data_IF_742496619211
#
_entry.id   IF_742496619211
#
_cell.length_a   1.000
_cell.length_b   1.000
_cell.length_c   1.000
_cell.angle_alpha   90.00
_cell.angle_beta   90.00
_cell.angle_gamma   90.00
#
_symmetry.space_group_name_H-M   'P 1'
#
loop_
_entity.id
_entity.type
_entity.pdbx_description
1 polymer ?
#
# COMPACT_ATOMS: atom_id res chain seq x y z
N UNK A 1 -7.98 2.19 -8.56
CA UNK A 1 -7.88 0.76 -9.22
C UNK A 1 -6.00 0.66 -9.42
N UNK A 2 -5.60 -0.17 -8.06
CA UNK A 2 -4.18 -0.82 -8.26
C UNK A 2 -4.15 -2.19 -9.21
N UNK A 3 -3.79 -1.86 -10.12
CA UNK A 3 -3.43 -3.07 -10.86
C UNK A 3 -2.58 -3.91 -10.57
N UNK A 4 -2.09 -4.65 -9.55
CA UNK A 4 -0.79 -5.66 -9.06
C UNK A 4 -0.76 -6.83 -10.21
N UNK A 5 0.12 -7.08 -10.87
CA UNK A 5 0.08 -7.84 -12.36
C UNK A 5 -0.15 -9.57 -11.85
N UNK A 6 -0.07 -9.86 -10.45
CA UNK A 6 -0.33 -11.61 -10.26
C UNK A 6 -1.33 -11.21 -9.06
N UNK A 7 -2.04 -12.17 -8.86
CA UNK A 7 -2.38 -13.16 -7.71
C UNK A 7 -4.14 -12.39 -7.97
N UNK A 8 -5.27 -13.68 -7.06
CA UNK A 8 -6.28 -13.11 -6.94
C UNK A 8 -6.07 -11.96 -5.25
N UNK A 9 -6.83 -11.34 -5.48
CA UNK A 9 -7.71 -9.81 -4.60
C UNK A 9 -8.34 -9.84 -3.88
N UNK A 10 -9.21 -9.41 -3.03
CA UNK A 10 -10.42 -8.49 -3.50
C UNK A 10 -10.52 -7.50 -2.93
N UNK A 11 -11.45 -6.45 -3.69
CA UNK A 11 -11.58 -5.33 -3.27
C UNK A 11 -12.94 -4.89 -2.49
N UNK A 12 -12.68 -4.43 -1.49
CA UNK A 12 -13.74 -3.77 -0.36
C UNK A 12 -13.49 -2.17 -0.32
N UNK A 13 -14.63 -1.80 -1.08
CA UNK A 13 -14.56 -0.02 -1.27
C UNK A 13 -15.07 0.40 0.10
N UNK A 14 -14.63 1.65 0.39
CA UNK A 14 -15.20 2.37 1.55
C UNK A 14 -16.05 3.53 1.07
N UNK A 15 -17.38 3.90 1.43
CA UNK A 15 -17.88 5.27 1.53
C UNK A 15 -17.05 6.05 2.57
N UNK A 16 -16.14 6.70 2.02
CA UNK A 16 -15.37 8.17 2.75
C UNK A 16 -16.51 8.86 3.35
N UNK A 17 -17.46 9.18 2.97
CA UNK A 17 -18.36 9.82 3.79
C UNK A 17 -19.30 9.41 4.90
N UNK A 18 -19.23 8.26 4.70
CA UNK A 18 -20.22 7.80 5.80
C UNK A 18 -19.44 6.19 5.71
N UNK A 19 -18.08 5.94 6.81
CA UNK A 19 -17.03 5.34 7.12
C UNK A 19 -17.50 4.23 7.68
N UNK A 20 -17.38 3.07 7.08
CA UNK A 20 -17.78 1.69 8.69
C UNK A 20 -17.26 1.44 9.91
N UNK A 21 -17.21 1.51 10.84
CA UNK A 21 -16.43 1.61 12.02
C UNK A 21 -15.27 0.40 12.11
N UNK A 22 -15.88 -1.15 11.27
CA UNK A 22 -14.59 -1.67 11.85
C UNK A 22 -13.37 -0.93 10.28
N UNK A 23 -13.58 0.00 9.81
CA UNK A 23 -12.58 0.28 8.90
C UNK A 23 -11.19 0.93 9.81
N UNK A 24 -11.74 1.17 11.55
CA UNK A 24 -11.02 1.80 12.00
C UNK A 24 -9.76 0.54 13.36
N UNK A 25 -10.51 -0.75 13.35
CA UNK A 25 -9.51 -1.78 13.14
C UNK A 25 -8.33 -1.86 12.09
N UNK A 26 -8.76 -1.67 10.73
CA UNK A 26 -7.91 -2.35 9.89
C UNK A 26 -6.59 -0.54 9.30
N UNK A 27 -7.51 0.39 10.03
CA UNK A 27 -6.70 1.56 9.85
C UNK A 27 -6.80 2.32 10.62
N UNK A 28 -5.63 2.48 11.91
CA UNK A 28 -6.23 3.43 13.00
C UNK A 28 -6.74 4.93 12.61
N UNK A 29 -6.19 5.51 11.73
CA UNK A 29 -6.18 6.98 11.26
C UNK A 29 -7.65 6.87 10.18
N UNK A 30 -8.48 6.10 9.87
CA UNK A 30 -9.69 5.81 9.39
C UNK A 30 -9.49 5.99 7.86
N UNK A 31 -8.25 6.01 7.31
CA UNK A 31 -7.68 6.27 5.89
C UNK A 31 -7.61 4.51 5.43
N UNK A 32 -7.78 4.76 3.76
CA UNK A 32 -7.18 3.55 2.80
C UNK A 32 -5.95 4.65 1.78
N UNK A 33 -5.25 3.31 1.53
CA UNK A 33 -6.15 1.64 1.79
C UNK A 33 -4.99 1.79 2.65
N UNK A 34 -6.02 -0.03 3.54
CA UNK A 34 -5.39 -0.97 4.46
C UNK A 34 -5.47 -2.22 3.28
N UNK A 35 -4.13 -3.00 3.88
CA UNK A 35 -3.83 -4.32 3.20
C UNK A 35 -4.24 -5.69 4.14
N UNK A 36 -4.99 -6.22 4.46
CA UNK A 36 -5.15 -7.88 5.07
C UNK A 36 -4.68 -8.24 4.40
N UNK A 37 -3.63 -9.28 5.10
CA UNK A 37 -3.04 -10.36 5.11
C UNK A 37 -3.86 -11.64 5.07
N UNK A 38 -3.67 -13.24 4.38
CA UNK A 38 -4.30 -14.13 4.79
C UNK A 38 -4.30 -14.88 6.01
N UNK A 39 -2.78 -14.43 6.65
CA UNK A 39 -2.59 -14.54 8.49
C UNK A 39 -3.70 -13.72 9.46
N UNK A 40 -4.32 -12.93 8.84
CA UNK A 40 -5.18 -11.59 9.51
C UNK A 40 -4.27 -10.74 10.32
N UNK A 41 -3.27 -10.52 9.46
CA UNK A 41 -2.20 -9.38 9.81
C UNK A 41 -2.79 -8.10 8.83
N UNK A 42 -2.63 -6.64 9.72
CA UNK A 42 -2.94 -5.84 9.07
C UNK A 42 -2.00 -4.67 8.49
N UNK A 43 -1.51 -4.41 7.21
CA UNK A 43 -1.17 -2.91 7.23
C UNK A 43 -1.89 -1.37 6.53
N UNK A 44 -1.02 -0.29 7.11
CA UNK A 44 -2.06 0.66 6.65
C UNK A 44 -0.45 1.59 6.50
N UNK A 45 -0.86 2.85 5.87
CA UNK A 45 0.03 3.52 4.87
C UNK A 45 0.23 3.34 3.41
N UNK A 46 0.14 3.83 2.33
CA UNK A 46 -0.01 3.46 1.44
C UNK A 46 1.47 3.26 0.41
N UNK A 47 2.69 4.03 0.89
CA UNK A 47 3.87 3.84 0.91
C UNK A 47 4.27 2.73 1.46
N UNK A 48 4.06 2.39 2.79
CA UNK A 48 4.36 1.14 3.45
C UNK A 48 3.88 -0.21 2.96
N UNK A 49 2.60 -0.18 2.61
CA UNK A 49 1.73 -1.31 1.91
C UNK A 49 2.74 -1.63 0.66
N UNK A 50 2.73 -0.88 -0.34
CA UNK A 50 3.86 -0.62 -1.53
C UNK A 50 5.44 -0.93 -1.56
N UNK A 51 5.84 -1.14 -0.33
CA UNK A 51 6.87 -1.15 0.12
C UNK A 51 6.52 -3.13 0.38
N UNK A 52 6.35 -3.01 1.17
CA UNK A 52 5.82 -4.42 1.92
C UNK A 52 5.72 -5.27 0.45
N UNK A 53 4.61 -4.88 -0.47
CA UNK A 53 4.47 -5.81 -1.55
C UNK A 53 5.71 -6.00 -2.67
N UNK A 54 6.50 -5.03 -2.89
CA UNK A 54 7.56 -5.31 -3.61
C UNK A 54 8.66 -6.23 -2.90
N UNK A 55 8.70 -5.94 -1.61
CA UNK A 55 9.38 -7.08 -1.19
C UNK A 55 9.15 -8.47 -0.81
N UNK A 56 7.74 -8.44 -0.97
CA UNK A 56 7.24 -9.83 -0.97
C UNK A 56 6.82 -10.26 -2.30
N UNK A 57 7.30 -9.75 -3.05
CA UNK A 57 6.85 -10.22 -4.38
C UNK A 57 8.00 -10.06 -5.66
N UNK A 58 9.11 -10.25 -5.60
CA UNK A 58 10.68 -9.97 -6.39
C UNK A 58 10.29 -10.38 -7.71
N UNK A 59 9.12 -10.76 -8.49
CA UNK A 59 9.14 -11.49 -9.52
C UNK A 59 9.24 -9.92 -10.67
N UNK A 60 7.94 -8.92 -10.20
CA UNK A 60 8.03 -7.71 -10.43
C UNK A 60 8.15 -6.76 -9.81
N UNK A 61 9.35 -6.10 -9.60
CA UNK A 61 9.86 -4.96 -8.45
C UNK A 61 9.46 -3.70 -9.07
N UNK A 62 8.53 -3.13 -8.21
CA UNK A 62 8.53 -1.89 -8.13
C UNK A 62 9.31 -0.49 -8.42
N UNK A 63 10.41 -1.08 -7.32
CA UNK A 63 11.59 0.02 -6.98
C UNK A 63 12.65 -0.43 -8.03
N UNK A 64 13.15 1.27 -8.37
CA UNK A 64 14.39 0.89 -9.11
C UNK A 64 15.71 -0.15 -8.50
N UNK A 65 15.96 -1.32 -9.65
CA UNK A 65 17.47 -2.02 -9.06
C UNK A 65 18.98 -1.33 -8.41
N UNK A 66 18.77 -0.09 -9.38
CA UNK A 66 20.12 0.89 -8.71
C UNK A 66 19.46 1.87 -7.80
N UNK A 67 20.29 1.58 -6.63
CA UNK A 67 20.36 2.18 -5.30
C UNK A 67 20.26 3.89 -5.53
N UNK A 68 21.03 4.27 -6.11
CA UNK A 68 20.93 6.05 -6.64
C UNK A 68 19.55 6.18 -6.65
N UNK A 69 19.07 5.61 -8.01
CA UNK A 69 17.69 5.89 -8.65
C UNK A 69 16.40 5.46 -8.18
N UNK A 70 16.77 4.27 -6.99
CA UNK A 70 15.50 4.26 -6.06
C UNK A 70 15.52 5.29 -4.90
N UNK A 71 16.83 5.87 -4.24
CA UNK A 71 16.40 7.13 -3.46
C UNK A 71 16.48 8.27 -3.66
N UNK A 72 16.38 8.89 -5.56
CA UNK A 72 16.09 10.10 -6.06
C UNK A 72 14.60 9.62 -6.17
N UNK A 73 13.72 8.48 -6.16
CA UNK A 73 12.55 8.37 -6.39
C UNK A 73 12.06 8.41 -5.32
N UNK A 74 12.69 8.02 -4.14
CA UNK A 74 12.17 8.22 -3.16
C UNK A 74 11.94 9.98 -2.45
N UNK A 75 12.71 10.61 -2.96
CA UNK A 75 13.29 11.99 -2.87
C UNK A 75 11.88 12.85 -3.05
N UNK A 76 11.93 12.55 -4.96
CA UNK A 76 10.39 12.68 -5.66
C UNK A 76 9.14 12.47 -4.67
N UNK A 77 9.04 11.32 -4.07
CA UNK A 77 7.82 10.94 -3.23
C UNK A 77 7.68 11.99 -2.13
N UNK A 78 8.80 12.25 -1.37
CA UNK A 78 8.45 13.15 -0.11
C UNK A 78 8.44 14.62 -0.82
N UNK A 79 8.78 14.83 -1.52
CA UNK A 79 8.52 15.92 -2.26
C UNK A 79 7.08 16.61 -2.60
N UNK A 80 6.50 15.13 -3.33
CA UNK A 80 5.13 15.50 -3.54
C UNK A 80 4.43 15.45 -2.48
N UNK A 81 4.70 14.38 -1.36
CA UNK A 81 3.94 14.64 0.26
C UNK A 81 4.07 15.77 0.85
N UNK A 82 4.29 17.16 0.44
CA UNK A 82 4.39 18.42 1.14
C UNK A 82 3.40 19.51 0.53
#
# INVERSE_FOLDING_TARGET
>A
MMKLHLRMYDIVNINLSSKPDWLYDKSPYGKVPALELETGDVLYESLIIVDYLDERYHQHQLHAKDPLQKAKDRLLIEQFNR
#
